data_IF_986702420533
#
_entry.id   IF_986702420533
#
_cell.length_a   1.000
_cell.length_b   1.000
_cell.length_c   1.000
_cell.angle_alpha   90.00
_cell.angle_beta   90.00
_cell.angle_gamma   90.00
#
_symmetry.space_group_name_H-M   'P 1'
#
loop_
_entity.id
_entity.type
_entity.pdbx_description
1 polymer ?
#
# COMPACT_ATOMS: atom_id res chain seq x y z
N UNK A 1 -36.81 -33.79 -17.60
CA UNK A 1 -35.89 -32.32 -17.70
C UNK A 1 -35.50 -32.25 -18.96
N UNK A 2 -35.68 -31.34 -19.49
CA UNK A 2 -35.07 -30.87 -21.31
C UNK A 2 -33.39 -30.77 -21.00
N UNK A 3 -32.80 -30.61 -21.76
CA UNK A 3 -31.29 -30.36 -22.15
C UNK A 3 -31.49 -28.94 -21.97
N UNK A 4 -32.04 -27.99 -22.73
CA UNK A 4 -32.39 -26.62 -22.08
C UNK A 4 -32.75 -25.99 -20.93
N UNK A 5 -33.40 -26.72 -19.90
CA UNK A 5 -33.56 -26.53 -18.59
C UNK A 5 -32.54 -26.87 -17.46
N UNK A 6 -31.35 -27.13 -18.01
CA UNK A 6 -30.25 -28.00 -17.50
C UNK A 6 -28.97 -26.84 -17.81
N UNK A 7 -29.21 -26.28 -19.00
CA UNK A 7 -28.31 -25.31 -19.51
C UNK A 7 -28.04 -24.27 -18.51
N UNK A 8 -29.13 -23.22 -17.64
CA UNK A 8 -28.60 -22.06 -17.36
C UNK A 8 -27.90 -22.85 -15.80
N UNK A 9 -28.43 -24.16 -14.89
CA UNK A 9 -27.64 -24.76 -14.23
C UNK A 9 -25.99 -25.23 -14.19
N UNK A 10 -25.89 -25.36 -15.37
CA UNK A 10 -24.49 -25.86 -16.06
C UNK A 10 -23.62 -24.41 -15.94
N UNK A 11 -24.27 -23.51 -16.93
CA UNK A 11 -23.21 -22.11 -16.89
C UNK A 11 -23.22 -21.66 -15.50
N UNK A 12 -23.98 -21.71 -14.47
CA UNK A 12 -23.73 -20.88 -13.18
C UNK A 12 -22.46 -21.37 -12.03
N UNK A 13 -22.90 -22.98 -12.23
CA UNK A 13 -21.78 -24.17 -12.09
C UNK A 13 -20.33 -23.69 -12.31
N UNK A 14 -20.41 -23.66 -13.75
CA UNK A 14 -19.12 -23.14 -14.28
C UNK A 14 -18.41 -21.67 -13.84
N UNK A 15 -19.56 -20.68 -13.76
CA UNK A 15 -19.08 -19.52 -13.50
C UNK A 15 -18.58 -19.69 -11.61
N UNK A 16 -19.40 -20.44 -11.00
CA UNK A 16 -18.92 -20.51 -9.38
C UNK A 16 -17.54 -21.55 -9.38
N UNK A 17 -16.87 -21.84 -10.36
CA UNK A 17 -16.01 -22.92 -10.58
C UNK A 17 -15.02 -22.03 -10.95
N UNK A 18 -14.95 -21.20 -11.79
CA UNK A 18 -14.19 -20.13 -12.12
C UNK A 18 -14.23 -18.63 -11.25
N UNK A 19 -14.81 -18.68 -10.54
CA UNK A 19 -14.78 -17.89 -9.42
C UNK A 19 -13.71 -17.91 -8.24
N UNK A 20 -14.41 -19.55 -7.57
CA UNK A 20 -13.23 -20.03 -6.61
C UNK A 20 -11.91 -20.39 -7.26
N UNK A 21 -11.56 -20.64 -8.29
CA UNK A 21 -10.25 -20.81 -8.75
C UNK A 21 -9.58 -19.57 -9.16
N UNK A 22 -10.29 -18.67 -9.23
CA UNK A 22 -9.62 -16.99 -9.47
C UNK A 22 -9.17 -16.96 -7.93
N UNK A 23 -9.98 -17.12 -7.07
CA UNK A 23 -9.95 -16.30 -5.74
C UNK A 23 -8.90 -17.34 -4.69
N UNK A 24 -8.55 -18.60 -5.01
CA UNK A 24 -7.94 -19.32 -4.41
C UNK A 24 -6.19 -18.90 -5.49
N UNK A 25 -6.24 -18.49 -6.60
CA UNK A 25 -5.00 -18.24 -7.37
C UNK A 25 -4.42 -16.72 -6.48
N UNK A 26 -5.47 -15.86 -6.30
CA UNK A 26 -5.56 -14.78 -5.86
C UNK A 26 -4.70 -14.60 -4.08
N UNK A 27 -5.49 -15.17 -3.37
CA UNK A 27 -4.82 -15.76 -2.00
C UNK A 27 -3.52 -16.02 -2.20
N UNK A 28 -3.21 -17.72 -3.21
CA UNK A 28 -1.77 -17.79 -2.94
C UNK A 28 -0.69 -16.69 -3.01
N UNK A 29 -1.22 -15.96 -4.39
CA UNK A 29 -0.20 -14.99 -4.59
C UNK A 29 0.24 -13.93 -3.72
N UNK A 30 -0.99 -13.48 -3.11
CA UNK A 30 -0.59 -12.37 -2.08
C UNK A 30 -0.16 -12.92 -1.01
N UNK A 31 -0.53 -14.40 -0.38
CA UNK A 31 0.12 -15.20 0.74
C UNK A 31 1.70 -14.78 0.20
N UNK A 32 2.01 -15.32 -0.80
CA UNK A 32 3.56 -16.07 -1.27
C UNK A 32 4.22 -14.38 -1.35
N UNK A 33 3.53 -12.97 -1.98
CA UNK A 33 3.76 -11.84 -2.29
C UNK A 33 4.79 -11.65 -0.39
N UNK A 34 3.82 -11.53 0.53
CA UNK A 34 3.73 -11.21 2.12
C UNK A 34 4.77 -12.24 2.02
N UNK A 35 4.42 -12.90 2.09
CA UNK A 35 6.02 -13.72 2.72
C UNK A 35 7.07 -13.55 2.16
N UNK A 36 7.19 -13.56 0.96
CA UNK A 36 8.79 -12.91 0.48
C UNK A 36 8.96 -11.20 0.83
N UNK A 37 8.11 -10.20 1.31
CA UNK A 37 8.01 -8.63 1.37
C UNK A 37 8.43 -9.50 2.90
N UNK A 38 8.42 -9.74 3.94
CA UNK A 38 8.78 -10.24 5.02
C UNK A 38 10.04 -10.64 5.76
N UNK A 39 10.25 -11.65 4.43
CA UNK A 39 11.44 -12.41 4.40
C UNK A 39 12.37 -11.52 4.00
N UNK A 40 12.43 -10.78 3.34
CA UNK A 40 13.16 -9.75 2.76
C UNK A 40 13.56 -8.37 3.71
N UNK A 41 12.59 -7.86 4.07
CA UNK A 41 12.17 -6.63 5.14
C UNK A 41 11.74 -7.13 6.47
N UNK A 42 13.05 -7.04 7.31
CA UNK A 42 12.10 -7.28 9.12
C UNK A 42 11.14 -5.90 9.32
N UNK A 43 11.24 -5.00 8.36
CA UNK A 43 10.45 -4.01 9.27
C UNK A 43 8.67 -4.06 8.66
N UNK A 44 8.79 -5.08 7.34
CA UNK A 44 7.60 -5.53 6.94
C UNK A 44 6.82 -6.80 7.57
N UNK A 45 5.68 -6.31 8.50
CA UNK A 45 5.39 -7.36 8.95
C UNK A 45 4.05 -8.26 8.09
N UNK A 46 4.32 -9.31 8.17
CA UNK A 46 3.63 -10.32 7.08
C UNK A 46 1.82 -10.12 7.39
N UNK A 47 1.48 -10.43 9.00
CA UNK A 47 0.04 -9.92 9.10
C UNK A 47 -0.37 -8.78 8.62
N UNK A 48 0.42 -7.83 8.40
CA UNK A 48 0.26 -6.31 8.05
C UNK A 48 0.11 -6.13 6.60
N UNK A 49 0.83 -7.00 5.77
CA UNK A 49 0.80 -6.89 4.58
C UNK A 49 -0.33 -7.91 4.02
N UNK A 50 -0.86 -8.66 4.68
CA UNK A 50 -1.78 -9.86 4.15
C UNK A 50 -2.77 -8.51 4.97
N UNK A 51 -3.22 -8.38 5.59
CA UNK A 51 -4.45 -7.37 6.52
C UNK A 51 -4.83 -6.10 5.33
N UNK A 52 -3.33 -5.12 5.10
CA UNK A 52 -3.57 -4.12 3.73
C UNK A 52 -4.16 -4.80 2.47
N UNK A 53 -3.63 -5.79 2.14
CA UNK A 53 -4.02 -6.23 1.03
C UNK A 53 -5.86 -6.65 0.87
N UNK A 54 -6.30 -7.59 1.89
CA UNK A 54 -7.16 -7.80 2.27
C UNK A 54 -8.69 -6.62 2.73
N UNK A 55 -8.37 -5.35 2.53
CA UNK A 55 -8.76 -4.16 3.32
C UNK A 55 -9.03 -3.90 1.60
N UNK A 56 -8.68 -3.92 0.67
CA UNK A 56 -9.06 -3.59 -1.08
C UNK A 56 -9.69 -4.34 -1.80
N UNK A 57 -10.93 -4.26 -1.91
CA UNK A 57 -11.92 -5.32 -2.85
C UNK A 57 -11.10 -5.49 -4.01
N UNK A 58 -10.67 -4.39 -4.88
CA UNK A 58 -10.14 -4.80 -5.93
C UNK A 58 -8.63 -5.45 -5.72
N UNK A 59 -8.13 -6.13 -4.94
CA UNK A 59 -7.63 -7.65 -4.79
C UNK A 59 -7.94 -8.62 -4.82
N UNK A 60 -9.12 -8.77 -4.91
CA UNK A 60 -9.82 -10.09 -5.54
C UNK A 60 -9.86 -10.47 -6.59
N UNK A 61 -9.33 -9.01 -7.42
CA UNK A 61 -9.19 -9.85 -9.02
C UNK A 61 -8.24 -9.66 -9.72
N UNK A 62 -7.11 -9.32 -8.96
CA UNK A 62 -5.40 -9.29 -9.25
C UNK A 62 -4.54 -10.89 -10.18
N UNK A 63 -4.54 -10.80 -11.02
CA UNK A 63 -3.80 -12.09 -11.54
C UNK A 63 -2.70 -11.92 -12.01
N UNK A 64 -1.54 -10.89 -11.24
CA UNK A 64 -0.15 -11.26 -11.38
C UNK A 64 0.36 -10.42 -10.48
N UNK A 65 1.85 -10.49 -10.39
CA UNK A 65 2.61 -9.25 -9.28
C UNK A 65 2.27 -7.87 -9.85
N UNK A 66 2.38 -7.59 -11.10
CA UNK A 66 2.34 -5.96 -11.50
C UNK A 66 0.81 -5.39 -11.12
N UNK A 67 0.10 -6.22 -11.34
CA UNK A 67 -1.30 -5.69 -10.96
C UNK A 67 -1.91 -5.68 -9.40
N UNK A 68 -0.98 -6.72 -8.38
CA UNK A 68 -0.67 -6.09 -7.06
C UNK A 68 0.17 -5.39 -6.39
N UNK A 69 1.14 -4.95 -7.47
CA UNK A 69 2.14 -3.87 -7.00
C UNK A 69 1.71 -2.58 -7.16
N UNK A 70 0.45 -2.39 -8.16
CA UNK A 70 -0.01 -1.42 -8.45
C UNK A 70 -1.40 -1.42 -7.33
N UNK A 71 -1.63 -2.45 -7.14
CA UNK A 71 -2.66 -1.92 -5.70
C UNK A 71 -2.28 -1.68 -4.40
N UNK A 72 -0.70 -2.31 -4.19
CA UNK A 72 -0.28 -1.83 -2.87
C UNK A 72 0.42 -0.35 -2.91
N UNK A 73 0.78 0.60 -4.48
CA UNK A 73 1.04 1.68 -4.48
C UNK A 73 -0.17 2.93 -4.20
N UNK A 74 -1.29 2.19 -4.41
CA UNK A 74 -2.96 2.99 -4.66
C UNK A 74 -3.47 2.63 -3.22
N UNK A 75 -2.96 1.86 -2.33
CA UNK A 75 -2.79 1.25 -0.82
C UNK A 75 -1.98 2.84 -0.05
N UNK A 76 -1.21 2.85 -0.48
CA UNK A 76 -0.52 3.98 0.02
C UNK A 76 -1.02 5.53 -0.18
N UNK A 77 -1.43 5.75 -1.53
CA UNK A 77 -1.98 6.53 -1.65
C UNK A 77 -3.25 7.14 -0.99
N UNK A 78 -4.70 6.20 -0.38
CA UNK A 78 -5.11 6.39 0.12
C UNK A 78 -4.83 6.33 1.64
N UNK A 79 -4.25 5.57 2.41
CA UNK A 79 -3.48 5.98 3.76
C UNK A 79 -2.68 7.63 4.20
N UNK A 80 -1.94 7.24 2.78
CA UNK A 80 -1.48 9.22 3.16
C UNK A 80 -2.71 10.05 2.63
N UNK A 81 -3.43 9.87 1.77
CA UNK A 81 -5.06 11.04 1.86
C UNK A 81 -5.76 10.97 3.03
N UNK A 82 -5.80 9.35 3.64
CA UNK A 82 -6.80 9.78 4.76
C UNK A 82 -5.56 10.62 6.06
N UNK A 83 -4.47 10.55 6.06
CA UNK A 83 -3.23 10.89 7.02
C UNK A 83 -3.59 12.75 7.08
N UNK A 84 -3.23 13.03 5.30
CA UNK A 84 -3.55 14.59 5.62
C UNK A 84 -4.91 14.94 6.24
N UNK A 85 -6.00 14.38 5.58
CA UNK A 85 -7.17 14.58 6.13
C UNK A 85 -7.10 14.26 7.81
N UNK A 86 -6.98 13.24 8.75
CA UNK A 86 -6.53 13.63 10.11
C UNK A 86 -5.73 14.64 10.55
N UNK A 87 -5.03 14.69 10.04
CA UNK A 87 -3.87 16.16 10.46
C UNK A 87 -4.94 17.51 10.24
N UNK A 88 -5.72 17.43 9.19
CA UNK A 88 -6.54 19.02 9.34
C UNK A 88 -7.03 18.85 10.29
N UNK A 89 -8.35 17.99 10.81
CA UNK A 89 -8.78 17.40 12.16
C UNK A 89 -8.12 18.04 13.24
N UNK A 90 -7.07 17.12 13.18
CA UNK A 90 -6.07 17.60 14.46
C UNK A 90 -6.52 19.24 14.27
N UNK A 91 -5.72 19.67 13.66
CA UNK A 91 -5.08 21.06 13.73
C UNK A 91 -6.30 22.15 13.65
N UNK A 92 -7.71 21.17 13.60
CA UNK A 92 -9.00 22.63 13.55
C UNK A 92 -9.33 22.12 15.26
N UNK A 93 -8.99 21.01 15.69
CA UNK A 93 -9.11 21.19 17.36
C UNK A 93 -8.84 22.69 18.33
N UNK A 94 -9.74 23.14 19.31
CA UNK A 94 -9.08 24.34 20.19
C UNK A 94 -7.92 23.72 21.57
N UNK A 95 -7.21 24.77 21.59
CA UNK A 95 -6.43 24.49 22.61
C UNK A 95 -5.46 23.22 22.58
N UNK A 96 -5.01 23.32 21.32
CA UNK A 96 -3.46 22.10 20.78
C UNK A 96 -2.28 22.97 21.70
N UNK A 97 -1.37 22.07 21.84
CA UNK A 97 -0.19 22.32 22.49
C UNK A 97 0.72 23.14 21.02
N UNK A 98 1.23 24.39 21.16
CA UNK A 98 1.95 24.71 20.14
C UNK A 98 3.18 23.65 19.49
N UNK A 99 3.72 23.34 20.25
CA UNK A 99 4.78 22.22 19.66
C UNK A 99 3.87 21.45 19.21
N UNK A 100 3.22 20.83 19.40
CA UNK A 100 2.25 19.91 18.46
C UNK A 100 1.59 20.50 17.24
N UNK A 101 1.05 21.77 17.45
CA UNK A 101 0.71 22.40 16.09
C UNK A 101 1.93 22.24 15.04
N UNK A 102 2.96 23.17 15.56
CA UNK A 102 3.93 22.99 14.77
C UNK A 102 4.16 21.69 13.84
N UNK A 103 4.55 21.18 14.51
CA UNK A 103 4.57 19.12 14.55
C UNK A 103 3.55 18.48 13.31
N UNK A 104 2.39 19.07 13.61
CA UNK A 104 1.39 18.73 12.46
C UNK A 104 1.05 19.65 11.24
N UNK A 105 1.86 20.75 11.42
CA UNK A 105 1.93 21.93 10.54
C UNK A 105 2.96 20.94 9.28
N UNK A 106 4.06 20.78 9.92
CA UNK A 106 5.31 20.22 9.04
C UNK A 106 4.97 18.89 8.68
N UNK A 107 4.29 17.99 9.46
CA UNK A 107 3.64 17.32 8.94
C UNK A 107 2.61 16.91 8.09
N UNK A 108 1.72 18.33 8.07
CA UNK A 108 1.14 18.36 6.75
C UNK A 108 1.48 18.91 5.58
N UNK A 109 2.15 19.64 5.35
CA UNK A 109 3.17 19.95 4.26
C UNK A 109 4.22 18.74 3.60
N UNK A 110 5.07 17.90 4.55
CA UNK A 110 5.49 16.78 3.95
C UNK A 110 4.60 15.74 3.29
N UNK A 111 3.17 15.42 3.67
CA UNK A 111 2.49 14.54 3.20
C UNK A 111 1.75 14.99 2.23
N UNK A 112 1.47 16.13 2.09
CA UNK A 112 1.06 16.88 0.94
C UNK A 112 1.78 16.73 -0.50
N UNK A 113 3.23 16.56 -0.06
CA UNK A 113 4.45 16.90 -0.73
C UNK A 113 4.02 14.92 -1.57
N UNK A 114 3.93 14.10 -0.24
CA UNK A 114 3.47 12.71 -0.56
C UNK A 114 2.93 12.41 -1.53
N UNK A 115 1.45 12.77 -1.53
CA UNK A 115 0.39 12.88 -1.73
C UNK A 115 0.79 12.88 -3.80
N UNK A 116 1.61 14.32 -4.36
CA UNK A 116 1.73 14.33 -5.32
C UNK A 116 2.89 13.16 -5.79
N UNK A 117 4.10 12.78 -5.13
CA UNK A 117 4.83 12.20 -5.47
C UNK A 117 4.13 10.75 -5.57
N UNK A 118 2.94 10.10 -5.17
CA UNK A 118 2.93 9.26 -5.55
C UNK A 118 2.25 8.82 -6.46
N UNK A 119 1.36 10.02 -7.05
CA UNK A 119 0.25 10.20 -8.01
C UNK A 119 1.84 9.67 -9.22
N UNK A 120 2.32 10.49 -9.33
CA UNK A 120 3.47 10.63 -10.13
C UNK A 120 4.36 9.05 -10.22
N UNK A 121 4.72 8.21 -8.87
CA UNK A 121 4.83 6.77 -9.00
C UNK A 121 3.94 6.06 -9.65
N UNK A 122 3.00 6.11 -9.75
CA UNK A 122 1.57 5.39 -10.07
C UNK A 122 1.77 5.64 -12.02
N UNK A 123 2.15 6.41 -12.29
CA UNK A 123 2.40 6.99 -13.66
C UNK A 123 3.54 6.16 -14.06
N UNK A 124 4.85 6.26 -13.50
CA UNK A 124 5.97 5.36 -13.73
C UNK A 124 5.92 4.11 -13.55
N UNK A 125 4.88 3.61 -12.72
CA UNK A 125 4.91 2.27 -12.15
C UNK A 125 4.04 1.55 -13.67
N UNK A 126 3.09 2.20 -14.07
CA UNK A 126 2.34 2.03 -15.21
C UNK A 126 2.96 2.11 -16.48
N UNK A 127 4.09 2.87 -16.50
CA UNK A 127 4.55 3.00 -17.97
C UNK A 127 6.00 2.29 -17.29
N UNK A 128 6.07 1.07 -16.39
CA UNK A 128 7.58 0.25 -16.11
C UNK A 128 8.57 0.67 -15.92
N UNK A 129 8.96 2.24 -15.57
CA UNK A 129 9.88 3.00 -15.00
C UNK A 129 9.65 2.41 -13.54
N UNK A 130 10.30 1.15 -12.91
CA UNK A 130 10.55 0.35 -11.91
C UNK A 130 11.58 1.58 -10.84
N UNK A 131 12.55 2.03 -11.54
CA UNK A 131 13.71 2.42 -10.58
C UNK A 131 13.05 3.86 -10.34
N UNK A 132 12.63 4.53 -11.13
CA UNK A 132 12.01 5.61 -10.59
C UNK A 132 10.83 5.75 -9.64
N UNK A 133 9.88 4.75 -9.83
CA UNK A 133 9.04 4.72 -9.01
C UNK A 133 9.76 4.05 -7.44
N UNK A 134 10.96 3.37 -7.53
CA UNK A 134 11.84 2.94 -6.42
C UNK A 134 11.92 3.89 -5.62
N UNK A 135 12.55 5.20 -6.32
CA UNK A 135 13.02 6.34 -5.44
C UNK A 135 11.71 7.29 -5.13
N UNK A 136 10.81 7.24 -5.77
CA UNK A 136 9.74 8.12 -5.22
C UNK A 136 8.92 7.53 -3.87
N UNK A 137 8.85 6.09 -3.91
CA UNK A 137 8.51 5.01 -2.76
C UNK A 137 9.16 5.26 -1.60
N UNK A 138 10.59 5.13 -1.48
CA UNK A 138 11.66 5.69 -0.44
C UNK A 138 11.44 6.96 0.23
N UNK A 139 11.37 7.86 -1.15
CA UNK A 139 10.91 9.17 -0.61
C UNK A 139 9.63 9.44 0.49
N UNK A 140 8.76 8.45 0.36
CA UNK A 140 7.18 8.39 0.91
C UNK A 140 7.64 7.69 2.39
N UNK A 141 8.88 6.71 2.30
CA UNK A 141 9.30 6.36 3.39
C UNK A 141 9.92 7.36 4.18
N UNK A 142 10.75 7.99 3.59
CA UNK A 142 11.31 9.28 4.62
C UNK A 142 10.13 10.00 5.18
N UNK A 143 9.58 10.80 4.48
CA UNK A 143 8.39 11.72 4.57
C UNK A 143 7.77 10.96 6.03
N UNK A 144 7.05 9.40 6.24
CA UNK A 144 6.85 8.79 7.19
C UNK A 144 7.54 9.09 8.36
N UNK A 145 9.12 8.84 8.11
CA UNK A 145 10.07 8.13 9.25
C UNK A 145 10.37 10.26 9.96
N UNK A 146 10.57 11.16 9.13
CA UNK A 146 10.62 12.41 9.51
C UNK A 146 9.67 13.04 10.10
N UNK A 147 8.29 12.84 9.34
CA UNK A 147 7.01 13.19 10.74
C UNK A 147 6.88 12.61 11.71
N UNK A 148 7.51 11.42 12.18
CA UNK A 148 7.42 10.95 13.18
C UNK A 148 8.46 11.29 14.29
N UNK A 149 9.55 11.74 13.30
CA UNK A 149 10.45 12.21 14.55
C UNK A 149 11.07 13.67 14.88
N UNK A 150 9.46 14.40 14.29
CA UNK A 150 9.51 16.07 14.52
C UNK A 150 9.09 16.07 15.85
N UNK A 151 8.12 15.12 16.08
CA UNK A 151 7.37 15.03 17.37
C UNK A 151 8.69 14.24 18.75
N UNK A 152 9.51 13.80 18.16
CA UNK A 152 9.79 13.00 19.15
C UNK A 152 11.61 14.15 19.68
N UNK A 153 11.44 15.03 18.97
CA UNK A 153 12.39 16.32 19.32
C UNK A 153 12.29 16.52 21.01
N UNK A 154 11.26 16.65 21.20
CA UNK A 154 10.36 17.07 22.86
C UNK A 154 9.90 15.82 23.82
N UNK A 155 10.67 15.76 24.71
CA UNK A 155 10.95 14.68 25.26
C UNK A 155 8.92 14.85 26.32
N UNK A 156 8.80 13.93 26.41
CA UNK A 156 7.00 13.49 26.78
C UNK A 156 6.32 13.61 25.97
N UNK A 157 6.46 14.29 24.56
CA UNK A 157 5.81 14.32 23.24
C UNK A 157 5.74 12.85 23.10
N UNK A 158 4.11 12.38 22.72
CA UNK A 158 4.02 11.71 21.92
C UNK A 158 3.13 11.62 20.47
N UNK A 159 3.35 11.24 19.34
CA UNK A 159 2.96 11.68 18.36
C UNK A 159 1.57 10.93 18.09
N UNK A 160 0.53 12.29 17.73
CA UNK A 160 -0.67 11.85 17.18
C UNK A 160 -0.66 10.79 15.90
N UNK A 161 0.14 10.80 15.19
CA UNK A 161 0.50 10.08 13.98
C UNK A 161 0.78 8.86 13.76
N UNK A 162 1.02 8.42 15.43
CA UNK A 162 2.56 7.27 15.00
C UNK A 162 2.08 6.26 14.39
N UNK A 163 1.05 5.84 14.48
CA UNK A 163 0.28 4.38 13.46
C UNK A 163 -0.25 4.51 12.31
N UNK A 164 -0.25 6.06 12.13
CA UNK A 164 -0.66 6.51 10.77
C UNK A 164 0.97 6.61 9.83
N UNK A 165 1.82 7.43 10.54
CA UNK A 165 3.41 7.57 10.17
C UNK A 165 3.72 5.57 9.84
N UNK A 166 3.67 4.70 11.21
CA UNK A 166 4.30 3.31 10.73
C UNK A 166 3.74 2.75 9.54
N UNK A 167 1.96 2.60 9.75
CA UNK A 167 1.40 2.32 8.58
C UNK A 167 1.86 3.00 7.30
N UNK A 168 1.97 4.30 7.02
CA UNK A 168 2.19 4.69 5.48
C UNK A 168 4.13 3.97 5.35
N UNK A 169 4.96 3.66 6.48
CA UNK A 169 5.92 3.03 6.06
C UNK A 169 5.98 1.72 5.66
N UNK A 170 5.29 0.90 6.46
CA UNK A 170 5.30 -0.23 5.52
C UNK A 170 4.55 -0.51 4.38
N UNK A 171 3.31 0.34 4.20
CA UNK A 171 2.62 0.38 2.78
C UNK A 171 3.63 0.42 1.87
N UNK A 172 4.63 1.76 2.37
CA UNK A 172 5.67 1.86 0.88
C UNK A 172 6.91 0.81 1.23
N UNK A 173 7.51 0.44 1.96
CA UNK A 173 7.97 -0.94 2.03
C UNK A 173 7.83 -1.94 1.21
N UNK A 174 6.22 -2.51 1.64
CA UNK A 174 5.85 -3.49 0.60
C UNK A 174 5.80 -3.12 -0.68
N UNK A 175 5.53 -2.02 -1.09
CA UNK A 175 5.55 -1.38 -2.47
C UNK A 175 6.80 -1.26 -3.40
N UNK A 176 7.49 -0.98 -2.17
CA UNK A 176 9.07 -1.33 -2.83
C UNK A 176 9.31 -2.77 -2.92
N UNK A 177 9.23 -3.86 -1.83
CA UNK A 177 9.48 -4.92 -2.01
C UNK A 177 9.22 -5.72 -3.31
N UNK A 178 7.82 -5.20 -3.55
CA UNK A 178 6.80 -6.02 -4.65
C UNK A 178 7.78 -5.33 -6.29
N UNK A 179 8.32 -4.13 -5.91
CA UNK A 179 9.10 -3.71 -7.43
C UNK A 179 10.27 -4.22 -7.53
N UNK A 180 11.27 -4.45 -6.74
CA UNK A 180 12.06 -5.36 -6.40
C UNK A 180 12.04 -6.77 -7.10
N UNK A 181 10.66 -7.43 -6.10
CA UNK A 181 10.36 -8.51 -7.07
C UNK A 181 10.25 -8.47 -8.42
N UNK A 182 9.81 -7.84 -9.08
CA UNK A 182 9.11 -6.91 -10.68
C UNK A 182 10.84 -7.00 -11.33
N UNK A 183 11.56 -6.62 -10.54
CA UNK A 183 13.25 -6.21 -11.46
C UNK A 183 13.86 -7.66 -11.43
N UNK A 184 13.73 -8.26 -10.68
CA UNK A 184 14.46 -9.68 -10.23
C UNK A 184 13.89 -10.44 -11.58
N UNK A 185 12.69 -10.63 -11.66
CA UNK A 185 11.57 -11.36 -12.81
C UNK A 185 12.53 -10.93 -14.32
N UNK A 186 12.74 -9.96 -14.45
CA UNK A 186 12.79 -9.28 -16.18
C UNK A 186 14.30 -9.49 -16.04
N UNK A 187 15.11 -9.85 -14.96
CA UNK A 187 16.74 -10.04 -15.07
C UNK A 187 16.96 -11.48 -15.50
N UNK A 188 15.95 -11.95 -14.73
CA UNK A 188 15.87 -13.46 -15.08
C UNK A 188 15.48 -14.04 -16.42
N UNK A 189 14.18 -12.86 -17.44
CA UNK A 189 13.70 -13.11 -18.70
C UNK A 189 14.59 -12.98 -19.55
N UNK A 190 15.79 -12.07 -19.42
CA UNK A 190 16.68 -11.88 -20.06
C UNK A 190 18.04 -12.52 -20.30
N UNK A 191 18.34 -13.95 -19.21
CA UNK A 191 19.33 -14.42 -19.46
C UNK A 191 18.56 -16.11 -20.01
#
# INVERSE_FOLDING_TARGET
MSLHSLLPLIVIFLIFCYINSTFSSTNHLIQQTCKNCSESDPNISYKFCITSFKSDSRTHYVQNLTELGLISIKLIKHNVTDTITYIKELLSKNKLDPFIKECLHDCFDVYSDAFITIRETIKDYKAKRYVDSNVKLSSVIDISTTCEDGFNQKNGVISPLTKRNKDAFQLSAIALSIINMLNVDKLKGVL
#
